data_IF_005485485841
#
_entry.id   IF_005485485841
#
_cell.length_a   1.000
_cell.length_b   1.000
_cell.length_c   1.000
_cell.angle_alpha   90.00
_cell.angle_beta   90.00
_cell.angle_gamma   90.00
#
_symmetry.space_group_name_H-M   'P 1'
#
loop_
_entity.id
_entity.type
_entity.pdbx_description
1 polymer ?
#
# COMPACT_ATOMS: atom_id res chain seq x y z
N UNK A 1 -23.39 -2.18 -59.49
CA UNK A 1 -22.48 -2.99 -58.77
C UNK A 1 -23.63 -3.51 -57.93
N UNK A 2 -23.56 -4.52 -57.56
CA UNK A 2 -24.43 -5.28 -56.18
C UNK A 2 -24.34 -5.00 -55.38
N UNK A 3 -25.27 -3.72 -54.28
CA UNK A 3 -24.96 -3.36 -52.98
C UNK A 3 -24.17 -4.77 -52.07
N UNK A 4 -24.92 -6.08 -52.09
CA UNK A 4 -24.45 -7.21 -51.38
C UNK A 4 -22.59 -7.84 -51.91
N UNK A 5 -22.43 -7.49 -53.11
CA UNK A 5 -20.76 -7.99 -53.73
C UNK A 5 -19.63 -6.70 -53.40
N UNK A 6 -20.46 -4.79 -52.53
CA UNK A 6 -19.65 -4.63 -52.38
C UNK A 6 -19.41 -4.72 -50.95
N UNK A 7 -19.94 -5.39 -50.10
CA UNK A 7 -19.61 -5.55 -48.54
C UNK A 7 -19.42 -6.64 -48.39
N UNK A 8 -19.66 -7.48 -49.19
CA UNK A 8 -18.43 -8.89 -49.12
C UNK A 8 -17.35 -8.24 -49.82
N UNK A 9 -17.00 -7.68 -50.68
CA UNK A 9 -15.70 -7.07 -50.91
C UNK A 9 -14.92 -6.60 -49.98
N UNK A 10 -15.81 -5.27 -49.43
CA UNK A 10 -15.21 -4.36 -47.84
C UNK A 10 -14.95 -4.94 -46.44
N UNK A 11 -15.84 -6.47 -46.98
CA UNK A 11 -15.66 -7.39 -45.61
C UNK A 11 -14.12 -8.01 -45.96
N UNK A 12 -13.86 -8.56 -46.90
CA UNK A 12 -12.78 -8.79 -47.47
C UNK A 12 -11.35 -8.12 -46.98
N UNK A 13 -11.54 -7.08 -47.25
CA UNK A 13 -10.47 -5.90 -47.37
C UNK A 13 -10.07 -5.77 -45.94
N UNK A 14 -11.08 -5.29 -45.08
CA UNK A 14 -11.12 -5.11 -43.85
C UNK A 14 -10.25 -6.79 -43.04
N UNK A 15 -10.85 -7.98 -43.62
CA UNK A 15 -9.79 -9.27 -42.94
C UNK A 15 -8.46 -9.28 -43.66
N UNK A 16 -8.25 -8.94 -45.01
CA UNK A 16 -6.69 -9.50 -45.60
C UNK A 16 -6.13 -7.87 -44.88
N UNK A 17 -6.17 -6.58 -44.68
CA UNK A 17 -5.78 -5.76 -43.32
C UNK A 17 -4.99 -5.92 -41.98
N UNK A 18 -6.13 -6.91 -41.43
CA UNK A 18 -5.75 -7.93 -40.09
C UNK A 18 -5.22 -9.01 -40.28
N UNK A 19 -5.15 -9.51 -41.52
CA UNK A 19 -3.88 -10.46 -41.54
C UNK A 19 -2.58 -9.83 -41.97
N UNK A 20 -2.44 -8.91 -42.73
CA UNK A 20 -1.23 -8.09 -42.62
C UNK A 20 -0.69 -7.81 -41.98
N UNK A 21 -1.70 -7.03 -40.85
CA UNK A 21 -1.10 -6.17 -39.71
C UNK A 21 -0.66 -7.29 -38.75
N UNK A 22 -1.38 -8.56 -38.76
CA UNK A 22 -0.99 -9.55 -37.80
C UNK A 22 0.78 -10.40 -38.25
N UNK A 23 0.83 -10.30 -39.63
CA UNK A 23 1.80 -10.74 -40.38
C UNK A 23 3.18 -9.90 -40.05
N UNK A 24 2.73 -8.75 -40.33
CA UNK A 24 3.61 -7.49 -39.52
C UNK A 24 4.19 -7.30 -38.38
N UNK A 25 3.29 -7.98 -37.29
CA UNK A 25 3.35 -7.98 -36.08
C UNK A 25 4.02 -9.07 -35.45
N UNK A 26 3.77 -10.41 -36.29
CA UNK A 26 5.00 -11.78 -36.50
C UNK A 26 5.97 -11.70 -36.77
N UNK A 27 6.29 -10.75 -37.73
CA UNK A 27 7.73 -10.38 -38.52
C UNK A 27 8.75 -9.78 -37.21
N UNK A 28 7.80 -8.88 -36.59
CA UNK A 28 8.54 -8.35 -35.84
C UNK A 28 8.83 -8.92 -34.41
N UNK A 29 8.21 -9.95 -33.96
CA UNK A 29 8.03 -10.62 -33.08
C UNK A 29 9.38 -11.52 -33.75
N UNK A 30 9.37 -12.26 -34.61
CA UNK A 30 10.31 -13.39 -34.91
C UNK A 30 12.01 -12.38 -35.46
N UNK A 31 11.80 -10.96 -35.55
CA UNK A 31 13.13 -10.34 -35.88
C UNK A 31 14.04 -9.86 -34.75
N UNK A 32 13.02 -9.65 -33.46
CA UNK A 32 13.84 -9.50 -32.77
C UNK A 32 14.64 -10.71 -31.60
N UNK A 33 15.84 -10.74 -32.38
CA UNK A 33 16.87 -11.95 -31.92
C UNK A 33 17.57 -10.64 -31.27
N UNK A 34 18.23 -10.60 -30.17
CA UNK A 34 18.80 -9.48 -29.03
C UNK A 34 18.52 -8.27 -28.93
N UNK A 35 17.36 -7.64 -28.27
CA UNK A 35 17.88 -6.79 -27.05
C UNK A 35 16.92 -6.73 -25.63
N UNK A 36 17.83 -7.30 -24.88
CA UNK A 36 17.21 -7.83 -23.62
C UNK A 36 16.06 -7.29 -22.39
N UNK A 37 15.79 -5.57 -23.21
CA UNK A 37 15.24 -4.47 -22.37
C UNK A 37 13.90 -4.06 -22.78
N UNK A 38 13.29 -4.79 -23.61
CA UNK A 38 11.77 -4.63 -24.17
C UNK A 38 10.40 -5.26 -23.56
N UNK A 39 11.31 -6.62 -22.76
CA UNK A 39 10.75 -7.12 -22.25
C UNK A 39 9.96 -6.49 -20.60
N UNK A 40 10.88 -5.85 -20.27
CA UNK A 40 10.95 -5.65 -18.67
C UNK A 40 10.30 -4.64 -18.79
N UNK A 41 9.85 -3.92 -18.79
CA UNK A 41 9.28 -2.63 -19.54
C UNK A 41 7.96 -2.74 -19.04
N UNK A 42 7.20 -4.08 -19.91
CA UNK A 42 5.97 -4.58 -19.94
C UNK A 42 5.46 -5.66 -18.58
N UNK A 43 6.37 -5.99 -17.82
CA UNK A 43 6.16 -6.88 -17.02
C UNK A 43 6.14 -5.52 -15.41
N UNK A 44 6.80 -4.58 -15.40
CA UNK A 44 6.81 -3.55 -14.23
C UNK A 44 5.00 -3.04 -13.95
N UNK A 45 4.34 -2.72 -14.95
CA UNK A 45 2.92 -2.04 -14.42
C UNK A 45 2.25 -3.41 -14.69
N UNK A 46 2.27 -4.46 -14.99
CA UNK A 46 1.55 -5.62 -14.65
C UNK A 46 1.57 -6.25 -13.39
N UNK A 47 3.43 -6.03 -12.97
CA UNK A 47 3.02 -6.31 -11.66
C UNK A 47 3.42 -5.43 -10.24
N UNK A 48 3.17 -4.57 -10.81
CA UNK A 48 2.73 -3.13 -10.06
C UNK A 48 0.67 -3.14 -9.59
N UNK A 49 0.02 -4.02 -10.81
CA UNK A 49 -1.27 -3.67 -10.36
C UNK A 49 -1.65 -5.24 -9.75
N UNK A 50 -0.60 -6.09 -10.10
CA UNK A 50 -0.93 -7.21 -9.02
C UNK A 50 -0.74 -7.10 -7.13
N UNK A 51 0.33 -6.71 -7.26
CA UNK A 51 0.97 -6.05 -6.20
C UNK A 51 0.00 -5.22 -5.62
N UNK A 52 -0.91 -4.01 -6.48
CA UNK A 52 -1.98 -3.12 -5.60
C UNK A 52 -2.84 -3.58 -5.09
N UNK A 53 -2.92 -4.56 -6.11
CA UNK A 53 -4.33 -5.81 -5.70
C UNK A 53 -4.24 -6.40 -4.46
N UNK A 54 -3.38 -6.38 -3.73
CA UNK A 54 -2.75 -6.85 -2.83
C UNK A 54 -3.20 -6.35 -1.21
N UNK A 55 -3.14 -5.25 -1.53
CA UNK A 55 -3.13 -4.51 -0.56
C UNK A 55 -4.08 -3.37 -0.56
N UNK A 56 -5.29 -3.57 0.13
CA UNK A 56 -6.57 -2.78 0.63
C UNK A 56 -5.94 -1.25 0.88
N UNK A 57 -7.48 -0.51 1.10
CA UNK A 57 -6.46 1.28 0.34
C UNK A 57 -6.78 1.37 2.48
N UNK A 58 -5.76 2.16 2.74
CA UNK A 58 -5.78 2.89 4.48
C UNK A 58 -6.80 3.43 4.34
N UNK A 59 -7.74 3.71 5.34
CA UNK A 59 -8.74 4.78 5.31
C UNK A 59 -8.43 4.72 7.03
N UNK A 60 -7.56 6.35 7.52
CA UNK A 60 -7.79 6.37 9.05
C UNK A 60 -9.15 6.82 9.86
N UNK A 61 -9.22 5.79 10.59
CA UNK A 61 -10.54 6.16 11.45
C UNK A 61 -9.71 5.82 12.93
N UNK A 62 -10.12 7.14 13.94
CA UNK A 62 -10.10 7.23 15.40
C UNK A 62 -10.94 6.49 16.20
N UNK A 63 -11.88 6.49 15.84
CA UNK A 63 -12.99 6.06 16.42
C UNK A 63 -12.81 4.19 16.80
N UNK A 64 -12.28 4.01 15.62
CA UNK A 64 -12.14 2.24 16.10
C UNK A 64 -10.92 1.79 15.80
N UNK A 65 -9.88 2.64 16.21
CA UNK A 65 -8.63 2.58 16.76
C UNK A 65 -7.91 2.20 14.80
N UNK A 66 -8.34 2.54 14.18
CA UNK A 66 -7.57 2.05 12.95
C UNK A 66 -6.42 3.38 12.31
N UNK A 67 -5.42 3.33 13.08
CA UNK A 67 -4.21 4.17 12.68
C UNK A 67 -3.35 3.48 11.84
N UNK A 68 -2.45 4.37 11.28
CA UNK A 68 -1.61 3.16 10.34
C UNK A 68 0.03 2.17 11.03
N UNK A 69 -0.06 3.02 12.12
CA UNK A 69 0.92 1.77 12.88
C UNK A 69 0.30 0.28 12.75
N UNK A 70 -1.34 0.33 12.63
CA UNK A 70 -1.79 -0.81 12.99
C UNK A 70 -2.43 -1.89 11.14
N UNK A 71 -2.47 -0.24 10.57
CA UNK A 71 -2.70 -1.27 8.94
C UNK A 71 -1.43 -1.51 8.25
N UNK A 72 -0.24 -0.74 8.52
CA UNK A 72 1.33 -0.47 7.68
C UNK A 72 1.50 -2.54 8.06
N UNK A 73 1.67 -2.87 9.35
CA UNK A 73 2.59 -4.22 9.33
C UNK A 73 1.90 -5.45 8.93
N UNK A 74 0.57 -5.49 8.37
CA UNK A 74 -0.09 -6.66 7.53
C UNK A 74 0.28 -6.45 6.08
N UNK A 75 1.09 -5.25 5.42
CA UNK A 75 1.58 -5.07 4.38
C UNK A 75 3.31 -4.37 4.06
N UNK A 76 4.38 -5.05 5.43
CA UNK A 76 5.13 -4.10 5.46
C UNK A 76 5.97 -4.96 4.78
N UNK A 77 6.15 -6.40 4.53
CA UNK A 77 7.13 -7.06 3.39
C UNK A 77 6.58 -6.49 1.88
N UNK A 78 5.03 -6.16 1.37
CA UNK A 78 4.87 -5.54 0.38
C UNK A 78 5.76 -4.53 -0.13
N UNK A 79 6.04 -3.46 0.88
CA UNK A 79 6.31 -2.31 1.14
C UNK A 79 8.18 -2.44 0.76
N UNK A 80 8.47 -2.89 1.50
CA UNK A 80 10.10 -3.22 1.79
C UNK A 80 10.63 -4.25 0.69
N UNK A 81 10.00 -5.10 0.19
CA UNK A 81 10.92 -6.22 -0.15
C UNK A 81 9.83 -6.11 -1.71
N UNK A 82 8.88 -6.20 -1.84
CA UNK A 82 8.25 -6.65 -3.11
C UNK A 82 8.36 -5.57 -4.18
N UNK A 83 8.54 -4.33 -3.49
CA UNK A 83 8.78 -3.20 -4.30
C UNK A 83 10.10 -2.66 -4.08
N UNK A 84 11.45 -3.52 -3.40
CA UNK A 84 12.35 -3.02 -3.15
C UNK A 84 13.37 -2.92 -4.62
N UNK A 85 13.29 -3.30 -6.01
CA UNK A 85 13.35 -2.63 -7.06
C UNK A 85 12.56 -1.73 -7.90
N UNK A 86 11.95 -0.91 -6.65
CA UNK A 86 10.89 0.27 -8.02
C UNK A 86 12.26 1.69 -7.24
N UNK A 87 12.13 2.54 -8.09
CA UNK A 87 13.12 3.85 -7.30
C UNK A 87 12.14 4.16 -6.11
N UNK A 88 12.74 5.14 -5.52
CA UNK A 88 12.19 5.88 -4.34
C UNK A 88 10.71 6.59 -4.76
N UNK A 89 10.84 7.23 -6.38
CA UNK A 89 9.22 8.25 -5.92
C UNK A 89 8.59 7.32 -6.76
N UNK A 90 8.81 5.91 -7.35
CA UNK A 90 7.93 5.20 -7.68
C UNK A 90 7.20 4.20 -6.21
N UNK A 91 8.52 4.05 -5.24
CA UNK A 91 7.61 3.55 -3.64
C UNK A 91 6.52 4.44 -3.24
N UNK A 92 6.88 5.45 -3.03
CA UNK A 92 6.26 6.82 -2.88
C UNK A 92 4.90 7.22 -3.30
N UNK A 93 4.80 7.13 -4.60
CA UNK A 93 3.40 6.96 -5.29
C UNK A 93 2.90 5.81 -4.79
N UNK A 94 3.54 4.19 -5.11
CA UNK A 94 2.73 3.59 -4.87
C UNK A 94 2.31 3.48 -3.14
N UNK A 95 2.83 3.91 -2.06
CA UNK A 95 2.40 4.13 -0.72
C UNK A 95 1.30 5.10 -0.81
N UNK A 96 0.93 6.21 -1.55
CA UNK A 96 -0.05 7.25 -2.01
C UNK A 96 -1.36 6.58 -2.13
N UNK A 97 -1.40 5.84 -3.76
CA UNK A 97 -2.05 5.44 -3.95
C UNK A 97 -2.84 3.98 -3.05
N UNK A 98 -2.04 3.75 -2.22
CA UNK A 98 -3.00 3.24 -0.75
C UNK A 98 -3.45 3.86 -0.03
N UNK A 99 -3.89 5.11 0.03
CA UNK A 99 -4.56 6.42 0.89
C UNK A 99 -5.61 6.26 0.05
N UNK A 100 -6.61 5.86 0.97
CA UNK A 100 -7.75 7.35 0.87
C UNK A 100 -7.66 8.17 0.39
N UNK A 101 -8.54 9.17 -0.63
CA UNK A 101 -8.90 10.55 -0.97
C UNK A 101 -8.64 11.55 0.00
N UNK A 102 -9.35 10.90 1.45
CA UNK A 102 -9.39 12.37 2.71
C UNK A 102 -7.68 12.09 3.33
N UNK A 103 -7.43 11.46 2.96
CA UNK A 103 -5.96 10.73 3.95
C UNK A 103 -4.47 11.50 3.20
N UNK A 104 -4.73 10.99 1.40
CA UNK A 104 -3.95 11.35 0.45
C UNK A 104 -3.59 12.85 0.53
N UNK A 105 -5.05 13.67 0.82
CA UNK A 105 -4.97 15.43 0.79
C UNK A 105 -4.56 15.71 1.96
N UNK A 106 -4.36 14.92 3.06
CA UNK A 106 -4.10 15.75 4.27
C UNK A 106 -2.52 15.93 4.45
N UNK A 107 -2.19 14.16 3.47
CA UNK A 107 -0.30 14.24 3.26
C UNK A 107 0.01 14.98 2.91
N UNK A 108 -0.51 15.25 1.58
CA UNK A 108 -0.02 16.52 0.25
C UNK A 108 -0.18 17.94 1.28
N UNK A 109 -1.06 18.45 1.78
CA UNK A 109 -1.05 19.56 2.29
C UNK A 109 -0.04 20.05 3.15
N UNK A 110 0.30 18.45 4.24
CA UNK A 110 1.28 18.49 5.01
C UNK A 110 2.90 18.92 4.62
N UNK A 111 3.02 18.16 3.44
CA UNK A 111 4.43 18.24 3.17
C UNK A 111 5.12 19.26 1.74
N UNK A 112 3.62 20.23 1.62
CA UNK A 112 3.88 21.47 1.08
C UNK A 112 5.65 22.16 1.47
N UNK A 113 6.25 22.40 1.42
CA UNK A 113 6.70 22.69 -0.08
C UNK A 113 6.97 21.78 -1.30
N UNK A 114 7.82 20.53 -0.43
CA UNK A 114 8.06 19.58 -0.89
C UNK A 114 6.74 18.94 -1.72
N UNK A 115 7.12 18.12 -3.08
CA UNK A 115 6.68 17.65 -4.12
C UNK A 115 6.34 16.08 -3.15
N UNK A 116 5.37 15.49 -3.43
CA UNK A 116 4.91 14.12 -2.42
C UNK A 116 6.19 13.30 -3.29
N UNK A 117 6.66 13.02 -4.73
CA UNK A 117 7.84 12.17 -4.85
C UNK A 117 9.17 12.79 -4.48
N UNK A 118 9.20 13.82 -4.37
CA UNK A 118 10.85 14.11 -3.87
C UNK A 118 10.88 13.66 -2.31
N UNK A 119 10.23 13.18 -1.41
CA UNK A 119 10.09 12.68 -0.53
C UNK A 119 10.27 11.17 -0.33
N UNK A 120 11.58 11.20 0.46
CA UNK A 120 12.20 9.52 0.53
C UNK A 120 10.66 8.45 1.48
N UNK A 121 11.04 7.62 0.94
CA UNK A 121 10.03 6.67 1.17
C UNK A 121 9.59 6.35 2.66
N UNK A 122 11.11 6.34 3.84
CA UNK A 122 11.03 6.18 4.54
C UNK A 122 10.20 7.19 5.58
N UNK A 123 10.96 8.75 4.61
CA UNK A 123 10.13 10.02 5.53
C UNK A 123 8.99 9.84 5.18
N UNK A 124 8.42 9.39 4.41
CA UNK A 124 6.86 9.16 3.73
C UNK A 124 6.26 8.13 4.71
N UNK A 125 6.61 7.47 5.07
CA UNK A 125 6.24 6.35 6.12
C UNK A 125 6.16 6.86 7.69
N UNK A 126 7.20 7.45 8.20
CA UNK A 126 7.17 8.05 9.22
C UNK A 126 6.04 9.41 9.25
N UNK A 127 6.14 10.08 8.23
CA UNK A 127 5.26 11.06 8.37
C UNK A 127 3.41 10.75 8.06
N UNK A 128 3.70 9.50 7.54
CA UNK A 128 1.70 9.17 7.39
C UNK A 128 1.83 8.07 8.76
N UNK A 129 2.54 7.92 9.90
CA UNK A 129 2.47 7.34 10.87
C UNK A 129 2.29 8.38 12.06
N UNK A 130 2.65 9.51 12.04
CA UNK A 130 2.62 10.85 12.99
C UNK A 130 1.38 11.77 12.54
N UNK A 131 0.72 11.90 11.23
CA UNK A 131 -0.55 11.89 10.55
C UNK A 131 -1.43 11.19 11.14
N UNK A 132 -1.68 10.22 11.21
CA UNK A 132 -2.96 9.39 10.94
C UNK A 132 -2.79 7.74 11.84
N UNK A 133 -2.03 8.17 13.19
CA UNK A 133 -2.14 7.22 13.64
C UNK A 133 -3.07 8.36 15.38
N UNK A 134 -3.32 7.23 16.18
CA UNK A 134 -4.06 7.44 17.54
C UNK A 134 -3.25 7.85 18.13
N UNK A 135 -2.91 9.16 18.41
CA UNK A 135 -2.34 10.47 19.43
C UNK A 135 -2.00 10.07 20.87
N UNK A 136 -1.68 9.09 21.57
CA UNK A 136 -1.69 8.73 22.72
C UNK A 136 -0.71 8.89 23.38
N UNK A 137 -0.65 9.77 24.68
CA UNK A 137 0.47 9.71 25.39
C UNK A 137 1.03 8.75 25.71
N UNK A 138 2.42 8.15 26.14
CA UNK A 138 2.92 7.40 26.70
C UNK A 138 1.96 7.23 28.11
N UNK A 139 2.26 7.65 29.30
CA UNK A 139 1.24 8.34 30.76
C UNK A 139 0.01 7.88 30.15
N UNK A 140 -0.59 7.97 29.28
CA UNK A 140 -2.21 7.49 29.55
C UNK A 140 -2.60 5.94 28.90
N UNK A 141 -1.49 5.65 27.84
CA UNK A 141 -1.45 4.36 27.63
C UNK A 141 -1.28 3.43 28.89
N UNK A 142 -0.30 3.92 29.30
CA UNK A 142 0.18 3.27 30.39
C UNK A 142 -0.58 2.66 31.73
N UNK A 143 -1.26 4.11 32.17
CA UNK A 143 -2.24 4.14 32.73
C UNK A 143 -3.66 3.10 32.10
N UNK A 144 -3.80 3.31 30.89
CA UNK A 144 -4.96 2.59 30.49
C UNK A 144 -4.40 1.19 30.59
N UNK A 145 -2.98 0.44 30.25
CA UNK A 145 -2.57 -0.46 29.99
C UNK A 145 -3.01 -1.65 31.68
N UNK A 146 -3.01 -0.69 32.59
CA UNK A 146 -2.58 -1.46 34.14
C UNK A 146 -4.30 -1.05 34.49
N UNK A 147 -5.76 -0.36 34.20
CA UNK A 147 -6.55 -0.08 34.20
C UNK A 147 -7.74 -1.34 33.44
N UNK A 148 -7.00 -2.07 32.68
CA UNK A 148 -7.30 -3.48 32.25
C UNK A 148 -7.83 -4.28 32.64
N UNK A 149 -9.22 -4.37 32.59
CA UNK A 149 -9.66 -5.74 33.35
C UNK A 149 -10.27 -6.44 32.10
N UNK A 150 -10.19 -8.10 32.48
CA UNK A 150 -10.95 -9.14 31.91
C UNK A 150 -12.21 -8.86 31.41
N UNK A 151 -12.99 -9.58 30.69
CA UNK A 151 -14.63 -9.09 30.44
C UNK A 151 -15.22 -10.67 31.19
N UNK A 152 -16.42 -10.50 31.54
CA UNK A 152 -16.89 -11.80 32.25
C UNK A 152 -17.33 -12.69 30.88
N UNK A 153 -17.36 -12.43 29.71
CA UNK A 153 -17.86 -13.03 28.29
C UNK A 153 -16.34 -13.22 27.51
N UNK A 154 -15.07 -12.86 27.50
CA UNK A 154 -13.97 -12.96 27.10
C UNK A 154 -13.42 -14.28 27.12
N UNK A 155 -12.81 -14.86 26.46
CA UNK A 155 -11.92 -16.01 27.03
C UNK A 155 -10.47 -15.38 27.14
N UNK A 156 -9.95 -16.95 27.86
CA UNK A 156 -8.37 -16.39 28.51
C UNK A 156 -7.61 -16.07 27.19
N UNK A 157 -7.81 -16.78 26.36
CA UNK A 157 -6.50 -16.78 25.12
C UNK A 157 -6.84 -14.93 24.80
N UNK A 158 -7.71 -15.10 24.54
CA UNK A 158 -8.42 -13.57 23.71
C UNK A 158 -7.78 -12.25 24.90
N UNK A 159 -7.70 -12.45 26.13
CA UNK A 159 -7.56 -11.47 26.98
C UNK A 159 -5.75 -11.03 27.14
N UNK A 160 -5.24 -12.60 26.98
CA UNK A 160 -4.21 -12.37 27.32
C UNK A 160 -3.10 -11.87 26.03
N UNK A 161 -3.72 -12.40 24.66
CA UNK A 161 -3.60 -11.57 23.71
C UNK A 161 -3.31 -10.11 23.65
N UNK A 162 -4.58 -9.88 23.90
CA UNK A 162 -4.89 -8.11 24.30
C UNK A 162 -4.07 -7.11 25.01
N UNK A 163 -4.26 -8.06 26.52
CA UNK A 163 -3.14 -7.64 26.98
C UNK A 163 -1.69 -7.57 26.96
N UNK A 164 -1.55 -8.45 26.47
CA UNK A 164 0.38 -8.41 25.69
C UNK A 164 0.36 -8.00 24.57
N UNK A 165 -0.82 -7.34 23.60
CA UNK A 165 -0.74 -6.44 22.45
C UNK A 165 -0.56 -4.92 22.96
N UNK A 166 -1.32 -4.18 24.59
CA UNK A 166 -1.40 -3.24 25.24
C UNK A 166 0.00 -3.10 26.02
N UNK A 167 0.61 -3.99 26.54
CA UNK A 167 1.52 -3.98 27.44
C UNK A 167 2.88 -2.87 26.06
N UNK A 168 3.18 -3.93 25.21
CA UNK A 168 4.17 -3.64 24.40
C UNK A 168 3.50 -2.30 23.50
N UNK A 169 2.16 -2.25 23.24
CA UNK A 169 2.18 -0.65 22.90
C UNK A 169 2.65 0.38 24.13
N UNK A 170 2.23 0.21 25.33
CA UNK A 170 2.61 1.27 26.41
C UNK A 170 4.06 0.70 27.18
N UNK A 171 5.24 0.13 26.48
CA UNK A 171 6.38 -0.46 26.46
C UNK A 171 6.73 -0.44 28.06
N UNK A 172 5.19 -1.14 28.82
CA UNK A 172 5.83 -1.79 30.22
C UNK A 172 6.96 -2.09 30.84
N UNK A 173 7.23 -3.19 29.70
CA UNK A 173 8.75 -3.30 29.83
C UNK A 173 10.00 -2.21 30.05
N UNK A 174 9.81 -1.29 30.02
CA UNK A 174 10.96 -0.13 29.90
C UNK A 174 10.63 0.63 31.01
N UNK A 175 9.60 0.38 31.71
CA UNK A 175 8.80 1.55 33.20
C UNK A 175 10.11 0.54 34.11
N UNK A 176 10.92 1.75 34.48
CA UNK A 176 11.45 1.65 35.87
C UNK A 176 10.51 1.72 37.50
N UNK A 177 10.98 1.65 38.30
CA UNK A 177 10.28 1.57 39.55
C UNK A 177 9.85 2.99 40.17
N UNK A 178 10.93 3.86 39.83
CA UNK A 178 9.75 5.16 39.83
C UNK A 178 9.07 5.90 38.88
N UNK A 179 8.94 5.24 37.87
CA UNK A 179 7.54 5.14 36.63
C UNK A 179 6.69 4.47 36.92
N UNK A 180 6.85 3.27 37.47
CA UNK A 180 5.53 2.94 38.36
C UNK A 180 5.21 3.83 39.59
N UNK A 181 5.92 3.74 39.87
CA UNK A 181 5.00 5.65 41.56
C UNK A 181 4.47 6.11 40.18
N UNK A 182 4.93 7.07 39.51
CA UNK A 182 4.00 7.71 38.84
C UNK A 182 2.52 8.08 38.05
N UNK A 183 1.93 6.38 37.82
CA UNK A 183 1.11 5.78 37.58
C UNK A 183 0.09 5.27 38.54
N UNK A 184 0.37 5.21 40.08
CA UNK A 184 0.03 4.88 41.02
C UNK A 184 -0.83 5.72 41.94
#
# INVERSE_FOLDING_TARGET
>A
MDPQLMMTMFREMMREERKEMMDMFSKHLAGQGQDSATSEVALIPSMMSALSNRIGKFVFNSDVDMGFTKWYPRYKEVFVEDVKQLTEGARVRFSCEKLDAETFERYQRHVVPKEVTSIGFEETVATLKQLFDVKTSEFTLRCQCLKGEKSDTEDHSVCTGRVNEFCERARIHELECDGIKCLL
#
